data_IF_948372209954
#
_entry.id   IF_948372209954
#
_cell.length_a   1.000
_cell.length_b   1.000
_cell.length_c   1.000
_cell.angle_alpha   90.00
_cell.angle_beta   90.00
_cell.angle_gamma   90.00
#
_symmetry.space_group_name_H-M   'P 1'
#
loop_
_entity.id
_entity.type
_entity.pdbx_description
1 polymer ?
#
# COMPACT_ATOMS: atom_id res chain seq x y z
N UNK A 1 -18.46 -7.75 3.87
CA UNK A 1 -17.51 -7.23 4.85
C UNK A 1 -16.11 -6.56 4.39
N UNK A 2 -16.53 -5.25 4.20
CA UNK A 2 -15.13 -4.72 3.31
C UNK A 2 -14.12 -4.89 4.28
N UNK A 3 -13.06 -5.24 3.70
CA UNK A 3 -11.92 -5.17 4.11
C UNK A 3 -10.74 -4.14 4.68
N UNK A 4 -9.77 -4.31 5.48
CA UNK A 4 -9.20 -2.79 5.27
C UNK A 4 -7.79 -2.68 4.31
N UNK A 5 -7.58 -1.73 3.18
CA UNK A 5 -6.80 -1.66 2.26
C UNK A 5 -5.70 -0.66 2.69
N UNK A 6 -4.91 -0.31 2.17
CA UNK A 6 -4.18 0.57 2.64
C UNK A 6 -4.29 1.68 2.27
N UNK A 7 -4.87 2.03 1.19
CA UNK A 7 -5.71 3.14 1.21
C UNK A 7 -6.61 3.53 2.03
N UNK A 8 -7.00 2.96 3.13
CA UNK A 8 -7.64 3.50 4.13
C UNK A 8 -7.12 4.07 5.41
N UNK A 9 -5.68 3.37 5.01
CA UNK A 9 -4.98 4.06 6.24
C UNK A 9 -4.12 5.55 6.23
N UNK A 10 -4.32 6.21 6.79
CA UNK A 10 -3.28 7.70 7.18
C UNK A 10 -2.52 7.51 7.14
N UNK A 11 -1.27 6.70 6.68
CA UNK A 11 0.31 6.95 6.76
C UNK A 11 0.35 6.61 4.84
N UNK A 12 -0.56 6.36 4.27
CA UNK A 12 -0.57 6.05 3.00
C UNK A 12 -0.79 7.09 2.24
N UNK A 13 -0.31 7.46 1.57
CA UNK A 13 -0.74 8.42 0.06
C UNK A 13 -0.33 7.77 -1.70
N UNK A 14 -1.40 8.67 -2.33
CA UNK A 14 -1.42 7.74 -3.88
C UNK A 14 -1.30 8.68 -4.86
N UNK A 15 -0.69 8.35 -5.81
CA UNK A 15 -0.54 9.53 -6.63
C UNK A 15 -0.73 9.00 -7.92
N UNK A 16 -1.00 9.68 -8.97
CA UNK A 16 -2.10 8.89 -10.12
C UNK A 16 -0.49 9.64 -11.15
N UNK A 17 0.14 8.23 -12.13
CA UNK A 17 1.53 8.65 -13.00
C UNK A 17 0.64 8.62 -14.29
N UNK A 18 0.15 9.91 -14.79
CA UNK A 18 -0.14 9.98 -16.27
C UNK A 18 0.40 9.46 -17.23
N UNK A 19 2.47 8.96 -17.53
CA UNK A 19 2.93 8.51 -18.28
C UNK A 19 2.91 6.71 -18.15
N UNK A 20 2.02 6.54 -16.75
CA UNK A 20 2.54 4.96 -16.59
C UNK A 20 0.94 4.40 -16.68
N UNK A 21 -0.47 5.65 -16.84
CA UNK A 21 -1.54 5.46 -16.56
C UNK A 21 -2.04 4.53 -15.62
N UNK A 22 -1.42 4.84 -14.72
CA UNK A 22 -1.40 3.66 -12.87
C UNK A 22 -0.99 4.68 -11.80
N UNK A 23 -1.56 4.19 -10.47
CA UNK A 23 -1.17 5.04 -9.17
C UNK A 23 -0.08 4.03 -8.65
N UNK A 24 0.70 5.61 -8.44
CA UNK A 24 2.08 4.92 -7.09
C UNK A 24 1.77 5.46 -6.16
N UNK A 25 1.89 4.34 -4.99
CA UNK A 25 1.21 4.33 -3.47
C UNK A 25 3.32 4.32 -2.80
N UNK A 26 2.69 5.60 -1.55
CA UNK A 26 4.13 5.52 -0.67
C UNK A 26 3.28 5.57 0.50
N UNK A 27 4.06 5.05 1.65
CA UNK A 27 3.73 4.90 2.62
C UNK A 27 5.03 5.64 3.49
N UNK A 28 4.63 6.51 4.35
CA UNK A 28 5.25 7.01 5.76
C UNK A 28 5.72 6.67 6.63
N UNK A 29 5.08 5.18 6.83
CA UNK A 29 5.92 4.53 8.15
C UNK A 29 7.58 3.71 7.32
N UNK A 30 6.98 3.49 6.03
CA UNK A 30 8.53 3.12 5.47
C UNK A 30 8.14 1.51 4.44
N UNK A 31 6.74 1.46 4.55
CA UNK A 31 6.56 0.03 3.73
C UNK A 31 6.11 0.21 2.45
N UNK A 32 7.01 -1.05 2.06
CA UNK A 32 6.98 -0.78 0.17
C UNK A 32 5.51 -1.60 0.25
N UNK A 33 4.74 -0.52 -1.08
CA UNK A 33 3.39 -1.42 -1.04
C UNK A 33 3.66 -1.37 -2.47
N UNK A 34 3.11 -2.37 -2.99
CA UNK A 34 3.12 -3.29 -4.57
C UNK A 34 1.74 -3.77 -4.56
N UNK A 35 1.30 -3.77 -6.10
CA UNK A 35 0.48 -5.00 -6.71
C UNK A 35 0.61 -6.37 -6.09
N UNK A 36 0.13 -7.09 -5.23
CA UNK A 36 0.66 -8.68 -5.68
C UNK A 36 0.19 -9.70 -6.76
N UNK A 37 -0.60 -8.78 -7.69
CA UNK A 37 -1.09 -9.52 -9.16
C UNK A 37 0.31 -9.27 -10.48
N UNK A 38 1.17 -8.31 -9.88
CA UNK A 38 1.82 -7.90 -11.42
C UNK A 38 2.95 -8.63 -10.20
N UNK A 39 3.86 -9.52 -11.19
CA UNK A 39 4.75 -10.40 -11.22
C UNK A 39 5.97 -9.19 -11.41
N UNK A 40 6.19 -8.62 -12.51
CA UNK A 40 7.69 -8.15 -12.85
C UNK A 40 7.75 -6.68 -11.97
N UNK A 41 8.92 -6.44 -11.59
CA UNK A 41 10.10 -6.56 -10.55
C UNK A 41 9.28 -4.52 -10.05
N UNK A 42 9.75 -3.79 -11.70
CA UNK A 42 9.38 -2.46 -11.21
C UNK A 42 7.54 -2.45 -11.61
N UNK A 43 7.18 -2.85 -12.46
CA UNK A 43 5.51 -2.56 -12.41
C UNK A 43 4.85 -2.97 -11.40
N UNK A 44 5.36 -3.59 -10.22
CA UNK A 44 4.42 -4.10 -8.95
C UNK A 44 4.31 -2.93 -8.63
N UNK A 45 5.21 -1.84 -8.78
CA UNK A 45 5.28 -0.50 -7.73
C UNK A 45 3.86 0.03 -8.49
N UNK A 46 3.19 0.01 -9.01
CA UNK A 46 2.65 0.85 -9.80
C UNK A 46 0.75 0.00 -10.12
N UNK A 47 -0.46 0.40 -9.48
CA UNK A 47 -1.32 -0.01 -9.65
C UNK A 47 -2.78 0.52 -10.32
N UNK A 48 -3.56 -0.04 -10.81
CA UNK A 48 -4.75 0.43 -11.40
C UNK A 48 -5.92 1.14 -10.23
N UNK A 49 -5.98 0.87 -9.20
CA UNK A 49 -6.40 1.31 -8.43
C UNK A 49 -5.64 1.66 -7.12
N UNK A 50 -5.61 2.22 -6.30
CA UNK A 50 -5.26 2.47 -4.86
C UNK A 50 -5.34 1.22 -3.87
N UNK A 51 -6.02 0.32 -4.03
CA UNK A 51 -7.33 -0.26 -3.37
C UNK A 51 -6.33 -1.76 -3.20
N UNK A 52 -5.79 -1.86 -4.53
CA UNK A 52 -4.76 -3.70 -4.99
C UNK A 52 -3.82 -2.87 -4.27
N UNK A 53 -3.02 -1.84 -3.79
CA UNK A 53 -1.63 -2.21 -2.96
C UNK A 53 -1.73 -3.13 -2.06
N UNK A 54 -0.98 -3.87 -1.27
CA UNK A 54 -0.44 -4.81 -0.65
C UNK A 54 1.06 -3.58 0.03
N UNK A 55 1.41 -4.25 1.32
CA UNK A 55 2.49 -4.25 1.69
C UNK A 55 3.27 -5.55 1.80
N UNK A 56 4.63 -4.87 0.74
CA UNK A 56 5.31 -6.78 -0.03
C UNK A 56 6.67 -6.23 1.21
N UNK A 57 7.35 -5.48 1.21
CA UNK A 57 8.32 -5.17 2.85
C UNK A 57 7.69 -4.21 3.72
N UNK A 58 8.26 -4.61 4.54
CA UNK A 58 8.70 -3.66 5.82
C UNK A 58 9.62 -2.77 5.93
N UNK A 59 9.75 -1.82 7.13
CA UNK A 59 10.67 -0.37 6.83
C UNK A 59 12.32 -0.53 6.85
N UNK A 60 12.20 -2.11 7.43
CA UNK A 60 13.81 -2.58 6.69
C UNK A 60 13.81 -3.32 6.21
N UNK A 61 13.48 -2.93 4.77
CA UNK A 61 13.13 -3.93 3.62
C UNK A 61 13.46 -5.69 3.65
N UNK A 62 12.97 -5.93 4.64
CA UNK A 62 12.35 -7.51 5.10
C UNK A 62 11.05 -7.91 4.61
N UNK A 63 10.87 -8.92 4.04
CA UNK A 63 10.10 -9.67 3.82
C UNK A 63 8.70 -9.48 4.05
N UNK A 64 7.73 -8.56 4.12
CA UNK A 64 6.46 -8.53 5.02
C UNK A 64 5.83 -10.00 4.94
N UNK A 65 5.48 -11.03 4.94
CA UNK A 65 5.17 -12.02 5.51
C UNK A 65 3.84 -11.79 6.40
N UNK A 66 2.90 -11.34 5.90
CA UNK A 66 1.74 -11.12 6.29
C UNK A 66 1.22 -12.32 7.12
N UNK A 67 1.44 -11.97 8.44
CA UNK A 67 0.77 -12.77 9.83
C UNK A 67 -1.08 -12.24 9.80
N UNK A 68 -1.58 -11.62 9.56
CA UNK A 68 -2.83 -11.18 9.78
C UNK A 68 -3.38 -10.11 7.94
N UNK A 69 -4.32 -9.75 7.92
CA UNK A 69 -4.75 -8.96 6.40
C UNK A 69 -4.73 -7.76 7.01
N UNK A 70 -4.20 -7.24 8.08
CA UNK A 70 -3.74 -5.85 8.22
C UNK A 70 -2.50 -5.65 8.59
N UNK A 71 -2.26 -4.90 8.37
CA UNK A 71 -0.68 -3.86 9.05
C UNK A 71 -0.68 -3.71 10.30
N UNK A 72 0.04 -3.95 11.01
CA UNK A 72 -0.07 -3.94 12.70
C UNK A 72 -0.17 -2.45 13.31
N UNK A 73 0.19 -1.61 12.38
CA UNK A 73 0.81 -0.18 12.64
C UNK A 73 -0.66 0.56 11.48
N UNK A 74 -1.31 -0.12 11.52
CA UNK A 74 -2.99 0.35 10.59
C UNK A 74 -3.54 1.55 11.76
N UNK A 75 -3.31 2.87 11.04
CA UNK A 75 -4.38 3.50 11.27
C UNK A 75 -5.70 4.14 10.28
N UNK A 76 -6.73 4.24 10.75
CA UNK A 76 -7.57 4.40 10.00
C UNK A 76 -7.81 5.51 9.44
N UNK A 77 -7.58 6.46 8.10
CA UNK A 77 -8.10 8.39 8.01
C UNK A 77 -8.89 8.68 8.89
N UNK A 78 -9.90 8.03 9.34
CA UNK A 78 -11.34 8.71 10.34
C UNK A 78 -10.72 8.74 11.41
N UNK A 79 -9.81 8.25 11.59
CA UNK A 79 -9.29 8.09 13.34
C UNK A 79 -8.21 9.40 13.78
N UNK A 80 -7.79 9.73 12.62
CA UNK A 80 -6.96 10.95 12.72
C UNK A 80 -7.70 12.69 12.56
N UNK A 81 -9.07 12.59 12.98
CA UNK A 81 -9.78 13.75 13.47
C UNK A 81 -9.74 13.80 14.97
N UNK A 82 -8.12 14.01 15.71
CA UNK A 82 -8.23 14.35 17.01
C UNK A 82 -7.69 16.24 16.71
#
# INVERSE_FOLDING_TARGET
MAGLHCSDCAFSSFKFNEDAQMYQAYCSRGYLLADPHIHELFAMHFAKSPEDFVPVKDPFNREYLRKSYICGEFIKRKDDLG
#
